data_IF_141012299775
#
_entry.id   IF_141012299775
#
_cell.length_a   1.000
_cell.length_b   1.000
_cell.length_c   1.000
_cell.angle_alpha   90.00
_cell.angle_beta   90.00
_cell.angle_gamma   90.00
#
_symmetry.space_group_name_H-M   'P 1'
#
loop_
_entity.id
_entity.type
_entity.pdbx_description
1 polymer ?
#
# COMPACT_ATOMS: atom_id res chain seq x y z
N UNK A 1 21.75 -55.10 1.32
CA UNK A 1 22.58 -54.53 2.20
C UNK A 1 21.79 -52.54 1.73
N UNK A 2 21.03 -52.14 2.81
CA UNK A 2 20.56 -50.58 2.84
C UNK A 2 21.38 -49.63 3.00
N UNK A 3 21.74 -49.26 1.88
CA UNK A 3 22.16 -47.96 1.93
C UNK A 3 20.91 -46.79 2.48
N UNK A 4 21.49 -46.49 3.62
CA UNK A 4 20.62 -45.56 4.63
C UNK A 4 21.27 -44.00 3.80
N UNK A 5 20.42 -43.35 3.07
CA UNK A 5 20.56 -42.02 3.33
C UNK A 5 20.06 -41.19 4.23
N UNK A 6 20.45 -40.84 5.41
CA UNK A 6 20.92 -40.19 6.32
C UNK A 6 20.20 -38.09 5.65
N UNK A 7 18.93 -38.04 5.03
CA UNK A 7 19.27 -36.75 4.78
C UNK A 7 19.21 -35.60 6.36
N UNK A 8 19.64 -35.04 6.42
CA UNK A 8 19.30 -34.21 7.62
C UNK A 8 18.86 -32.98 7.65
N UNK A 9 17.95 -32.63 8.40
CA UNK A 9 17.29 -32.05 8.37
C UNK A 9 18.39 -30.60 8.68
N UNK A 10 19.18 -30.07 8.06
CA UNK A 10 19.80 -28.64 7.97
C UNK A 10 20.00 -27.64 7.17
N UNK A 11 19.27 -26.79 6.72
CA UNK A 11 19.27 -26.09 5.74
C UNK A 11 17.71 -26.07 4.79
N UNK A 12 16.54 -25.70 4.96
CA UNK A 12 15.36 -25.41 4.28
C UNK A 12 15.57 -23.99 3.93
N UNK A 13 16.27 -23.45 3.10
CA UNK A 13 16.53 -21.76 2.61
C UNK A 13 16.51 -21.88 1.21
N UNK A 14 15.63 -23.39 0.38
CA UNK A 14 15.59 -23.30 -1.29
C UNK A 14 14.67 -21.99 -1.65
N UNK A 15 15.29 -21.46 -2.07
CA UNK A 15 14.92 -20.02 -2.97
C UNK A 15 14.29 -20.72 -4.46
N UNK A 16 13.75 -21.32 -4.31
CA UNK A 16 12.96 -22.13 -5.82
C UNK A 16 13.24 -20.81 -6.90
N UNK A 17 13.93 -21.14 -7.72
CA UNK A 17 13.85 -19.73 -9.03
C UNK A 17 13.34 -20.42 -9.57
N UNK A 18 12.82 -21.84 -10.21
CA UNK A 18 12.06 -22.41 -11.32
C UNK A 18 11.14 -23.46 -11.15
N UNK A 19 10.27 -23.42 -11.97
CA UNK A 19 8.99 -24.32 -11.72
C UNK A 19 9.43 -25.90 -11.17
N UNK A 20 10.82 -26.35 -11.78
CA UNK A 20 11.29 -27.54 -11.79
C UNK A 20 12.02 -27.58 -9.74
N UNK A 21 12.77 -26.57 -9.63
CA UNK A 21 12.70 -26.20 -7.91
C UNK A 21 11.51 -26.30 -7.48
N UNK A 22 10.49 -26.08 -7.99
CA UNK A 22 9.27 -25.61 -7.04
C UNK A 22 8.66 -27.03 -7.07
N UNK A 23 8.60 -28.02 -8.19
CA UNK A 23 8.10 -29.31 -8.04
C UNK A 23 9.25 -30.51 -6.53
N UNK A 24 10.37 -29.55 -7.24
CA UNK A 24 11.25 -30.79 -5.68
C UNK A 24 10.92 -30.42 -4.34
N UNK A 25 10.94 -28.83 -4.39
CA UNK A 25 10.37 -28.02 -2.70
C UNK A 25 9.47 -28.30 -2.54
N UNK A 26 8.19 -28.41 -3.32
CA UNK A 26 6.97 -28.52 -2.51
C UNK A 26 6.12 -30.19 -3.04
N UNK A 27 7.16 -30.75 -3.59
CA UNK A 27 6.12 -32.25 -4.18
C UNK A 27 6.00 -33.22 -3.26
N UNK A 28 6.60 -32.70 -1.85
CA UNK A 28 6.70 -33.89 -0.84
C UNK A 28 5.29 -32.92 0.09
N UNK A 29 4.43 -34.58 0.79
CA UNK A 29 3.53 -34.17 1.13
C UNK A 29 3.73 -33.38 2.52
N UNK A 30 3.60 -32.30 3.02
CA UNK A 30 4.66 -31.75 4.08
C UNK A 30 2.94 -31.09 4.92
N UNK A 31 2.92 -31.69 6.30
CA UNK A 31 1.76 -31.04 6.81
C UNK A 31 2.32 -29.77 7.49
N UNK A 32 3.34 -29.08 7.37
CA UNK A 32 3.76 -28.13 7.96
C UNK A 32 2.82 -26.28 7.14
N UNK A 33 2.32 -25.57 8.37
CA UNK A 33 1.85 -24.34 8.14
C UNK A 33 2.88 -23.36 6.98
N UNK A 34 4.18 -23.51 7.39
CA UNK A 34 5.27 -22.90 6.57
C UNK A 34 5.76 -23.29 5.08
N UNK A 35 5.58 -24.47 5.17
CA UNK A 35 5.90 -25.31 3.73
C UNK A 35 4.66 -24.28 2.82
N UNK A 36 3.95 -24.70 3.50
CA UNK A 36 2.35 -23.92 2.70
C UNK A 36 2.46 -22.77 2.07
N UNK A 37 3.20 -21.39 3.13
CA UNK A 37 3.37 -20.62 3.55
C UNK A 37 4.33 -19.93 2.11
N UNK A 38 5.47 -20.77 2.28
CA UNK A 38 6.54 -20.32 1.55
C UNK A 38 5.85 -20.47 0.12
N UNK A 39 5.25 -21.54 -0.27
CA UNK A 39 4.95 -22.51 -1.58
C UNK A 39 3.89 -20.76 -1.97
N UNK A 40 3.21 -20.69 -1.14
CA UNK A 40 1.74 -19.61 -1.08
C UNK A 40 2.86 -18.20 -1.83
N UNK A 41 4.03 -17.84 -1.20
CA UNK A 41 4.63 -16.86 -1.80
C UNK A 41 5.32 -16.72 -2.76
N UNK A 42 5.99 -18.06 -3.17
CA UNK A 42 6.56 -18.09 -4.76
C UNK A 42 5.69 -17.81 -5.73
N UNK A 43 4.61 -18.92 -5.08
CA UNK A 43 3.41 -18.80 -6.64
C UNK A 43 3.10 -17.02 -6.81
N UNK A 44 2.70 -16.15 -5.35
CA UNK A 44 2.50 -14.91 -5.94
C UNK A 44 3.59 -14.18 -6.71
N UNK A 45 4.62 -14.34 -6.14
CA UNK A 45 6.15 -13.98 -7.37
C UNK A 45 5.85 -14.37 -8.56
N UNK A 46 5.19 -15.69 -8.83
CA UNK A 46 5.20 -15.95 -10.32
C UNK A 46 4.17 -15.47 -11.07
N UNK A 47 2.84 -14.78 -10.00
CA UNK A 47 1.96 -14.17 -10.74
C UNK A 47 0.99 -15.31 -10.80
N UNK A 48 1.15 -16.31 -10.08
CA UNK A 48 -0.38 -17.37 -10.02
C UNK A 48 -1.14 -17.04 -8.60
N UNK A 49 -1.73 -16.40 -8.45
CA UNK A 49 -2.12 -15.34 -7.49
C UNK A 49 -3.59 -16.55 -7.32
N UNK A 50 -4.16 -17.04 -7.88
CA UNK A 50 -5.50 -18.32 -7.48
C UNK A 50 -4.80 -19.76 -6.56
N UNK A 51 -3.24 -19.89 -7.08
CA UNK A 51 -2.55 -21.24 -6.45
C UNK A 51 -2.16 -21.04 -5.57
N UNK A 52 -1.66 -19.40 -5.12
CA UNK A 52 -1.27 -18.54 -3.88
C UNK A 52 -2.11 -18.75 -2.81
N UNK A 53 -3.30 -18.12 -3.09
CA UNK A 53 -4.14 -18.10 -2.10
C UNK A 53 -4.54 -19.64 -1.43
N UNK A 54 -4.51 -20.48 -2.68
CA UNK A 54 -5.24 -21.55 -2.31
C UNK A 54 -3.61 -22.27 -0.75
N UNK A 55 -2.60 -22.21 -1.49
CA UNK A 55 -1.26 -22.42 -0.44
C UNK A 55 -1.53 -21.69 0.87
N UNK A 56 -2.05 -20.46 0.82
CA UNK A 56 -1.74 -19.41 2.05
C UNK A 56 -3.04 -20.60 2.82
N UNK A 57 -4.00 -20.50 2.44
CA UNK A 57 -5.28 -21.61 3.13
C UNK A 57 -5.48 -22.30 3.55
N UNK A 58 -4.36 -23.18 3.11
CA UNK A 58 -4.11 -24.92 3.40
C UNK A 58 -2.93 -24.18 4.69
N UNK A 59 -1.81 -23.14 4.62
CA UNK A 59 -1.46 -22.84 5.94
C UNK A 59 -2.23 -22.23 7.22
N UNK A 60 -3.52 -21.45 6.66
CA UNK A 60 -4.17 -21.09 7.78
C UNK A 60 -5.21 -22.72 8.37
N UNK A 61 -5.55 -23.26 7.57
CA UNK A 61 -6.00 -24.60 7.71
C UNK A 61 -4.97 -25.31 9.08
N UNK A 62 -4.03 -25.49 9.22
CA UNK A 62 -3.07 -25.74 9.65
C UNK A 62 -2.80 -24.92 10.91
N UNK A 63 -2.63 -23.66 10.78
CA UNK A 63 -2.55 -23.08 11.43
C UNK A 63 -3.05 -21.49 11.66
N UNK A 64 -4.16 -21.58 12.59
CA UNK A 64 -5.74 -20.43 12.09
C UNK A 64 -4.84 -19.22 12.51
N UNK A 65 -4.00 -18.82 13.44
CA UNK A 65 -3.16 -17.72 14.33
C UNK A 65 -1.70 -17.48 13.35
N UNK A 66 -2.10 -17.69 11.97
CA UNK A 66 -0.95 -17.20 11.21
C UNK A 66 -0.71 -16.31 10.56
N UNK A 67 -0.52 -14.95 10.72
CA UNK A 67 -0.98 -13.64 10.82
C UNK A 67 -0.23 -13.30 9.41
N UNK A 68 0.97 -13.77 9.26
CA UNK A 68 1.74 -13.70 7.63
C UNK A 68 1.05 -14.19 6.67
N UNK A 69 0.09 -15.69 7.06
CA UNK A 69 -0.65 -16.46 5.91
C UNK A 69 -1.84 -15.29 5.59
N UNK A 70 -2.27 -15.01 6.62
CA UNK A 70 -3.45 -14.26 6.73
C UNK A 70 -3.59 -13.09 5.76
N UNK A 71 -2.23 -12.49 6.33
CA UNK A 71 -1.82 -10.78 5.98
C UNK A 71 -1.53 -10.99 4.02
N UNK A 72 -0.91 -12.20 3.89
CA UNK A 72 -0.46 -12.54 2.25
C UNK A 72 -1.56 -12.85 1.49
N UNK A 73 -2.33 -13.19 1.75
CA UNK A 73 -3.40 -14.00 1.25
C UNK A 73 -4.40 -13.14 1.18
N UNK A 74 -4.50 -11.79 1.86
CA UNK A 74 -5.11 -10.34 1.50
C UNK A 74 -4.30 -9.70 0.70
N UNK A 75 -2.62 -9.68 0.67
CA UNK A 75 -2.08 -9.26 -0.53
C UNK A 75 -2.70 -9.53 -1.58
N UNK A 76 -2.50 -10.56 -1.39
CA UNK A 76 -3.29 -12.19 -3.29
C UNK A 76 -4.62 -11.37 -3.59
N UNK A 77 -5.00 -11.26 -2.56
CA UNK A 77 -6.60 -10.77 -3.29
C UNK A 77 -6.94 -9.74 -3.31
N UNK A 78 -6.27 -8.62 -2.99
CA UNK A 78 -6.03 -7.41 -3.42
C UNK A 78 -5.41 -6.72 -4.80
N UNK A 79 -4.48 -7.44 -4.94
CA UNK A 79 -3.53 -7.43 -6.62
C UNK A 79 -5.10 -8.44 -8.00
N UNK A 80 -6.04 -9.60 -7.17
CA UNK A 80 -6.70 -9.50 -7.87
C UNK A 80 -8.36 -8.48 -8.31
N UNK A 81 -8.51 -7.68 -7.40
CA UNK A 81 -9.27 -6.95 -7.42
C UNK A 81 -10.49 -7.60 -6.21
N UNK A 82 -10.62 -8.45 -5.33
CA UNK A 82 -10.77 -8.77 -4.57
C UNK A 82 -11.13 -8.37 -3.15
N UNK A 83 -11.83 -7.08 -3.25
CA UNK A 83 -10.53 -6.24 -2.15
C UNK A 83 -11.71 -6.50 -0.91
N UNK A 84 -13.06 -6.71 -0.77
CA UNK A 84 -13.87 -7.54 0.39
C UNK A 84 -13.15 -8.36 1.24
N UNK A 85 -12.82 -9.58 0.14
CA UNK A 85 -12.08 -11.04 0.88
C UNK A 85 -10.53 -10.49 1.22
N UNK A 86 -9.97 -9.30 0.62
CA UNK A 86 -8.70 -9.49 1.45
C UNK A 86 -8.82 -8.31 2.69
N UNK A 87 -10.11 -7.36 2.61
CA UNK A 87 -10.49 -7.02 4.20
C UNK A 87 -10.50 -7.93 5.12
N UNK A 88 -11.28 -8.61 4.80
CA UNK A 88 -11.48 -10.34 5.58
C UNK A 88 -10.40 -10.52 6.10
N UNK A 89 -9.43 -10.57 5.07
CA UNK A 89 -7.82 -11.35 5.58
C UNK A 89 -6.63 -10.99 6.76
N UNK A 90 -7.17 -9.47 5.90
CA UNK A 90 -6.36 -8.43 6.68
C UNK A 90 -7.04 -7.98 8.48
N UNK A 91 -8.08 -7.98 8.45
CA UNK A 91 -9.20 -7.91 9.50
C UNK A 91 -9.05 -9.37 10.58
N UNK A 92 -8.43 -10.55 9.90
CA UNK A 92 -7.68 -12.09 10.87
C UNK A 92 -6.33 -11.14 10.83
N UNK A 93 -5.42 -10.89 9.89
CA UNK A 93 -4.27 -10.66 10.71
C UNK A 93 -4.04 -9.59 11.51
N UNK A 94 -4.85 -8.67 11.38
CA UNK A 94 -5.17 -7.78 12.41
C UNK A 94 -5.55 -8.37 13.79
N UNK A 95 -6.61 -8.87 13.67
CA UNK A 95 -7.26 -9.46 15.17
C UNK A 95 -5.74 -10.45 16.16
N UNK A 96 -5.24 -11.36 15.45
CA UNK A 96 -3.72 -11.80 15.97
C UNK A 96 -2.65 -11.10 16.19
N UNK A 97 -2.17 -10.03 15.41
CA UNK A 97 -1.06 -8.80 15.36
C UNK A 97 -1.94 -7.84 15.01
N UNK A 98 -2.22 -6.86 16.59
CA UNK A 98 -3.10 -5.87 16.13
C UNK A 98 -1.90 -4.76 15.64
N UNK A 99 -0.43 -4.91 16.21
CA UNK A 99 0.92 -3.57 15.56
C UNK A 99 1.27 -3.44 14.17
N UNK A 100 0.42 -4.65 13.18
CA UNK A 100 0.66 -4.70 11.86
C UNK A 100 0.56 -4.21 11.10
N UNK A 101 1.36 -2.94 11.06
CA UNK A 101 1.13 -1.30 10.50
C UNK A 101 0.95 -1.53 8.63
N UNK A 102 1.62 -2.71 8.32
CA UNK A 102 1.66 -2.97 6.99
C UNK A 102 0.29 -3.36 6.85
N UNK A 103 -0.44 -4.01 7.66
CA UNK A 103 -1.89 -4.81 7.44
C UNK A 103 -2.91 -3.62 7.43
N UNK A 104 -2.72 -2.75 8.52
CA UNK A 104 -3.28 -1.38 8.60
C UNK A 104 -3.38 -0.92 7.13
N UNK A 105 -2.23 -0.76 7.07
CA UNK A 105 -2.29 0.21 5.39
C UNK A 105 -2.79 -0.52 4.47
N UNK A 106 -2.61 -1.60 3.82
CA UNK A 106 -3.21 -2.11 2.84
C UNK A 106 -4.62 -2.63 3.38
N UNK A 107 -5.42 -2.50 4.21
CA UNK A 107 -6.69 -2.39 4.75
C UNK A 107 -7.42 -1.05 4.14
N UNK A 108 -6.70 -0.20 4.64
CA UNK A 108 -7.08 0.84 3.73
C UNK A 108 -7.35 1.32 2.76
N UNK A 109 -6.46 0.94 1.61
CA UNK A 109 -5.93 0.91 0.77
C UNK A 109 -6.92 0.01 -0.07
N UNK A 110 -7.25 -1.40 0.31
CA UNK A 110 -8.46 -1.79 -0.01
C UNK A 110 -9.95 -0.99 0.13
N UNK A 111 -10.08 -0.74 1.37
CA UNK A 111 -11.22 0.29 1.52
C UNK A 111 -11.55 1.33 0.84
N UNK A 112 -10.45 2.13 0.45
CA UNK A 112 -10.60 3.19 -0.34
C UNK A 112 -10.71 2.74 -1.87
N UNK A 113 -10.40 1.59 -2.55
CA UNK A 113 -10.66 1.03 -3.81
C UNK A 113 -12.90 1.08 -3.60
N UNK A 114 -12.83 0.23 -2.70
CA UNK A 114 -13.77 0.48 -2.48
C UNK A 114 -15.07 1.53 -2.29
N UNK A 115 -14.43 2.99 -2.21
CA UNK A 115 -15.07 4.41 -1.91
C UNK A 115 -15.37 4.15 -0.84
N UNK A 116 -14.90 2.98 0.07
CA UNK A 116 -15.41 3.35 1.68
C UNK A 116 -14.27 4.38 2.62
N UNK A 117 -13.81 5.20 2.37
CA UNK A 117 -13.35 6.25 2.46
C UNK A 117 -12.99 6.81 3.81
N UNK A 118 -13.67 6.82 4.97
CA UNK A 118 -13.89 7.08 6.04
C UNK A 118 -12.87 5.80 6.93
N UNK A 119 -13.59 4.64 6.37
CA UNK A 119 -12.96 3.73 7.16
C UNK A 119 -10.82 3.19 6.76
N UNK A 120 -10.98 3.95 5.26
CA UNK A 120 -9.41 3.75 4.83
C UNK A 120 -8.80 4.37 5.76
N UNK A 121 -9.39 5.65 6.14
CA UNK A 121 -8.59 6.77 6.81
C UNK A 121 -8.44 6.43 8.18
N UNK A 122 -9.54 6.15 8.73
CA UNK A 122 -9.28 4.54 9.89
C UNK A 122 -8.16 3.73 10.27
N UNK A 123 -7.94 2.98 8.82
CA UNK A 123 -6.78 2.06 9.03
C UNK A 123 -5.55 2.46 8.70
N UNK A 124 -5.55 3.82 7.68
CA UNK A 124 -4.39 4.93 7.98
C UNK A 124 -4.11 5.35 9.49
N UNK A 125 -4.72 5.79 9.66
CA UNK A 125 -4.62 6.64 11.33
C UNK A 125 -3.93 5.12 12.11
N UNK A 126 -4.82 3.92 12.14
CA UNK A 126 -3.81 3.14 12.92
C UNK A 126 -2.62 2.71 12.67
N UNK A 127 -2.71 2.33 11.03
CA UNK A 127 -1.00 2.44 10.36
C UNK A 127 0.17 3.48 10.94
N UNK A 128 -0.30 4.64 10.96
CA UNK A 128 0.76 5.80 11.33
C UNK A 128 0.69 5.88 13.01
N UNK A 129 -0.26 5.62 14.07
CA UNK A 129 -0.02 5.44 15.22
C UNK A 129 0.54 4.63 15.58
N UNK A 130 1.22 3.20 14.60
CA UNK A 130 1.77 2.14 14.73
C UNK A 130 3.51 2.79 14.08
N UNK A 131 3.64 3.44 13.17
CA UNK A 131 4.38 3.77 12.29
C UNK A 131 4.33 5.73 11.94
N UNK A 132 4.89 5.70 13.14
CA UNK A 132 4.43 8.01 12.44
C UNK A 132 5.94 8.05 11.30
N UNK A 133 6.49 7.27 10.80
CA UNK A 133 7.21 8.18 10.13
C UNK A 133 6.80 7.33 8.20
N UNK A 134 5.79 6.45 8.69
CA UNK A 134 5.94 6.42 7.32
C UNK A 134 5.10 6.88 6.14
N UNK A 135 5.72 7.59 5.57
CA UNK A 135 5.47 9.10 4.33
C UNK A 135 4.36 8.50 3.30
N UNK A 136 4.68 7.42 2.99
CA UNK A 136 3.67 6.70 2.11
C UNK A 136 1.99 6.84 2.44
N UNK A 137 1.83 6.67 4.20
CA UNK A 137 0.45 6.09 4.51
C UNK A 137 0.08 7.79 4.61
N UNK A 138 1.13 8.57 5.19
CA UNK A 138 0.82 9.78 4.98
C UNK A 138 -0.14 10.35 3.83
N UNK A 139 0.66 10.33 2.90
CA UNK A 139 -0.08 10.38 1.50
C UNK A 139 -0.99 9.84 1.44
N UNK A 140 -1.07 8.35 0.60
CA UNK A 140 -2.43 8.10 0.57
C UNK A 140 -3.65 8.14 1.37
N UNK A 141 -2.92 8.75 2.74
CA UNK A 141 -4.26 9.51 3.87
C UNK A 141 -5.03 10.77 3.25
N UNK A 142 -4.13 11.63 2.87
CA UNK A 142 -4.03 13.04 2.10
C UNK A 142 -4.95 12.50 0.94
N UNK A 143 -4.61 11.45 0.05
CA UNK A 143 -5.66 11.57 -1.34
C UNK A 143 -7.01 11.14 -0.69
N UNK A 144 -7.24 10.48 0.57
CA UNK A 144 -8.14 9.86 0.27
C UNK A 144 -8.84 11.34 1.14
N UNK A 145 -8.32 12.68 2.27
CA UNK A 145 -9.37 13.15 2.62
C UNK A 145 -9.53 14.43 1.54
N UNK A 146 -8.41 14.50 0.69
CA UNK A 146 -8.68 15.25 -0.87
C UNK A 146 -10.32 14.64 -1.63
N UNK A 147 -10.28 13.29 -1.37
CA UNK A 147 -11.17 12.92 -2.17
C UNK A 147 -12.63 12.96 -1.57
N UNK A 148 -12.59 13.28 -0.42
CA UNK A 148 -13.82 13.58 0.50
C UNK A 148 -14.02 15.41 0.57
N UNK A 149 -12.86 16.31 -0.34
CA UNK A 149 -12.85 17.42 -0.24
C UNK A 149 -12.75 18.00 0.71
N UNK A 150 -12.23 17.47 1.56
CA UNK A 150 -11.67 17.76 2.97
C UNK A 150 -10.19 17.73 3.02
N UNK A 151 -9.55 19.09 2.45
CA UNK A 151 -8.53 19.65 1.49
C UNK A 151 -7.38 20.05 3.04
N UNK A 152 -7.77 20.57 4.10
CA UNK A 152 -6.78 20.89 5.24
C UNK A 152 -6.29 19.94 5.75
N UNK A 153 -7.40 18.79 5.99
CA UNK A 153 -6.81 17.72 6.74
C UNK A 153 -5.71 17.15 5.17
N UNK A 154 -6.07 16.89 4.08
CA UNK A 154 -5.32 16.41 3.22
C UNK A 154 -3.92 17.40 2.75
N UNK A 155 -4.12 18.62 2.89
CA UNK A 155 -2.91 18.87 2.89
C UNK A 155 -1.88 19.02 4.18
N UNK A 156 -2.20 19.18 5.75
CA UNK A 156 -2.09 18.37 7.04
C UNK A 156 -1.14 17.31 6.59
N UNK A 157 -1.30 16.04 6.15
CA UNK A 157 -1.39 14.84 5.88
C UNK A 157 -0.35 14.93 4.67
N UNK A 158 -0.12 15.66 3.72
CA UNK A 158 0.73 15.84 2.71
C UNK A 158 2.08 16.14 3.34
N UNK A 159 1.81 17.60 4.11
CA UNK A 159 2.98 18.35 4.76
C UNK A 159 3.79 16.89 5.99
N UNK A 160 2.92 16.24 6.53
CA UNK A 160 3.85 15.38 7.43
C UNK A 160 4.37 14.27 6.45
N UNK A 161 3.94 14.19 5.03
CA UNK A 161 4.58 13.04 4.25
C UNK A 161 5.93 13.40 3.87
N UNK A 162 5.81 14.72 3.40
CA UNK A 162 6.84 15.89 2.48
C UNK A 162 7.88 15.94 4.21
N UNK A 163 7.92 16.39 5.11
CA UNK A 163 8.65 16.48 6.65
C UNK A 163 9.79 15.14 6.29
N UNK A 164 9.25 14.33 6.14
CA UNK A 164 9.50 12.27 5.95
C UNK A 164 10.24 12.64 4.69
N UNK A 165 9.66 12.89 3.50
CA UNK A 165 10.53 12.18 2.50
C UNK A 165 9.83 14.07 1.44
N UNK A 166 10.66 14.77 1.05
CA UNK A 166 10.58 16.05 0.75
C UNK A 166 11.03 15.98 -0.59
N UNK A 167 11.51 15.19 -1.12
CA UNK A 167 11.86 14.99 -3.05
C UNK A 167 11.05 14.25 -3.46
N UNK A 168 9.57 13.88 -3.19
CA UNK A 168 8.77 13.34 -3.99
C UNK A 168 7.73 14.67 -4.71
N UNK A 169 8.27 14.35 -5.42
CA UNK A 169 7.46 15.28 -6.71
C UNK A 169 5.78 15.51 -6.74
N UNK A 170 5.37 13.87 -6.92
CA UNK A 170 3.84 13.76 -6.60
C UNK A 170 3.38 14.14 -5.24
N UNK A 171 3.80 14.01 -3.94
CA UNK A 171 3.29 14.38 -3.39
C UNK A 171 2.92 16.21 -3.13
N UNK A 172 4.07 17.19 -3.62
CA UNK A 172 4.26 18.30 -3.85
C UNK A 172 3.26 18.57 -4.70
N UNK A 173 2.76 18.04 -6.02
CA UNK A 173 1.90 18.27 -7.02
C UNK A 173 0.36 18.16 -5.84
N UNK A 174 0.22 16.99 -5.38
CA UNK A 174 -1.25 16.63 -4.72
C UNK A 174 -1.07 17.77 -3.61
N UNK A 175 -0.54 17.94 -3.20
CA UNK A 175 -0.42 19.31 -2.05
C UNK A 175 -0.59 20.31 -2.92
N UNK A 176 -0.62 20.67 -4.33
CA UNK A 176 -0.48 22.09 -4.84
C UNK A 176 -1.67 22.47 -5.26
N UNK A 177 -2.60 21.00 -5.58
CA UNK A 177 -4.11 20.59 -5.88
C UNK A 177 -4.86 20.70 -5.22
N UNK A 178 -4.64 19.86 -3.22
CA UNK A 178 -5.46 20.48 -2.58
C UNK A 178 -5.67 22.11 -2.32
N UNK A 179 -4.37 22.54 -1.96
CA UNK A 179 -4.69 24.23 -1.80
C UNK A 179 -5.18 25.30 -3.13
N UNK A 180 -5.12 24.62 -4.40
CA UNK A 180 -6.18 25.01 -5.29
C UNK A 180 -7.19 25.17 -4.83
N UNK A 181 -8.08 24.16 -4.69
CA UNK A 181 -9.30 23.63 -4.43
C UNK A 181 -9.40 24.15 -3.31
N UNK A 182 -8.77 24.71 -2.47
CA UNK A 182 -9.20 25.57 -1.54
C UNK A 182 -9.06 26.82 -1.35
N UNK A 183 -8.99 27.35 -2.68
CA UNK A 183 -8.69 28.75 -3.28
C UNK A 183 -7.61 29.97 -2.64
N UNK A 184 -6.39 28.76 -2.21
CA UNK A 184 -5.19 29.41 -1.51
C UNK A 184 -4.26 29.04 -2.88
N UNK A 185 -4.14 30.17 -3.46
CA UNK A 185 -3.60 29.77 -4.75
C UNK A 185 -1.89 29.88 -4.99
N UNK A 186 -1.73 31.40 -3.58
CA UNK A 186 -0.27 31.24 -3.74
C UNK A 186 0.62 30.44 -3.27
N UNK A 187 -0.31 29.21 -2.41
CA UNK A 187 0.27 28.44 -2.16
C UNK A 187 0.48 26.98 -2.90
N UNK A 188 -0.81 26.79 -3.42
CA UNK A 188 -1.04 25.87 -4.39
C UNK A 188 0.50 26.00 -5.73
N UNK A 189 0.62 27.43 -6.05
CA UNK A 189 1.67 27.69 -7.23
C UNK A 189 3.08 27.08 -6.64
N UNK A 190 3.29 27.88 -5.16
CA UNK A 190 4.45 27.44 -4.41
C UNK A 190 4.98 26.02 -4.33
N UNK A 191 3.94 25.12 -3.98
CA UNK A 191 3.97 23.85 -3.91
C UNK A 191 4.04 22.93 -5.31
N UNK A 192 3.55 23.31 -6.34
CA UNK A 192 3.90 22.71 -7.83
C UNK A 192 5.04 23.53 -8.35
N UNK A 193 5.68 24.83 -8.26
CA UNK A 193 7.35 25.27 -8.00
C UNK A 193 8.08 23.79 -7.36
N UNK A 194 7.75 23.72 -6.37
CA UNK A 194 8.84 22.67 -5.91
C UNK A 194 8.75 21.15 -6.62
N UNK A 195 7.35 20.64 -6.87
CA UNK A 195 7.21 19.63 -7.96
C UNK A 195 8.18 19.67 -9.03
N UNK A 196 7.98 20.58 -9.64
CA UNK A 196 8.65 21.16 -10.96
C UNK A 196 10.51 21.05 -10.87
N UNK A 197 10.92 22.02 -9.25
CA UNK A 197 12.21 21.46 -9.20
C UNK A 197 12.73 20.34 -9.29
N UNK A 198 12.58 19.44 -8.12
CA UNK A 198 12.64 17.96 -8.37
C UNK A 198 12.17 17.02 -9.60
N UNK A 199 11.18 17.46 -10.53
CA UNK A 199 11.07 16.94 -11.61
C UNK A 199 10.60 17.76 -12.80
N UNK A 200 11.54 18.36 -13.41
CA UNK A 200 11.38 19.79 -14.49
C UNK A 200 10.38 19.10 -15.68
N UNK A 201 10.13 17.62 -15.99
CA UNK A 201 9.62 17.33 -17.10
C UNK A 201 7.74 16.81 -16.50
N UNK A 202 8.25 17.24 -15.02
CA UNK A 202 6.53 16.96 -14.62
C UNK A 202 5.25 17.76 -15.18
N UNK A 203 4.90 17.38 -16.75
CA UNK A 203 4.22 18.21 -17.17
C UNK A 203 2.50 18.39 -16.50
N UNK A 204 2.01 17.47 -15.68
CA UNK A 204 0.64 17.71 -14.64
C UNK A 204 0.86 19.09 -14.05
N UNK A 205 2.29 19.16 -13.18
CA UNK A 205 2.56 20.21 -12.32
C UNK A 205 2.62 21.70 -12.94
N UNK A 206 3.46 22.06 -14.39
CA UNK A 206 3.68 22.78 -15.03
C UNK A 206 2.22 23.30 -15.45
N UNK A 207 1.01 22.52 -15.86
CA UNK A 207 -0.30 22.86 -16.28
C UNK A 207 -1.02 23.19 -15.19
N UNK A 208 -1.31 22.69 -13.91
CA UNK A 208 -1.91 23.28 -12.78
C UNK A 208 -1.00 24.56 -12.19
N UNK A 209 0.39 24.78 -12.15
CA UNK A 209 0.55 25.78 -11.65
C UNK A 209 0.33 27.32 -12.82
N UNK A 210 0.51 27.12 -14.07
CA UNK A 210 -0.04 27.98 -15.33
C UNK A 210 -2.03 28.58 -15.24
N UNK A 211 -3.10 27.25 -14.76
CA UNK A 211 -4.31 27.20 -14.52
C UNK A 211 -4.26 28.06 -13.16
N UNK A 212 -3.42 27.81 -12.27
CA UNK A 212 -3.78 29.02 -10.85
C UNK A 212 -2.81 29.94 -11.18
N UNK A 213 -2.25 30.60 -11.42
CA UNK A 213 -1.16 31.72 -11.81
C UNK A 213 -2.27 32.84 -12.64
N UNK A 214 -3.39 32.16 -13.66
CA UNK A 214 -3.95 32.82 -14.52
C UNK A 214 -5.34 33.37 -13.20
N UNK A 215 -5.50 32.30 -12.32
CA UNK A 215 -6.66 32.43 -11.56
C UNK A 215 -6.38 33.67 -10.24
N UNK A 216 -5.09 33.84 -10.20
CA UNK A 216 -4.29 34.54 -9.12
C UNK A 216 -4.28 36.41 -9.88
N UNK A 217 -4.64 36.02 -11.24
CA UNK A 217 -4.69 37.75 -12.16
C UNK A 217 -6.23 37.63 -12.41
N UNK A 218 -7.05 36.62 -11.79
CA UNK A 218 -8.70 37.16 -11.98
C UNK A 218 -9.20 38.18 -10.52
N UNK A 219 -8.76 38.75 -10.16
CA UNK A 219 -9.16 39.81 -9.17
C UNK A 219 -9.14 41.39 -9.34
N UNK A 220 -8.19 41.80 -9.93
CA UNK A 220 -8.02 43.43 -9.57
C UNK A 220 -9.68 43.89 -10.67
N UNK A 221 -9.65 42.89 -11.45
CA UNK A 221 -10.91 43.35 -12.20
C UNK A 221 -12.32 43.15 -12.36
N UNK A 222 -12.23 42.32 -10.90
CA UNK A 222 -13.86 41.66 -10.42
C UNK A 222 -14.63 42.46 -9.43
N UNK A 223 -14.26 43.72 -9.25
CA UNK A 223 -15.08 44.77 -8.53
C UNK A 223 -14.57 46.14 -8.81
N UNK A 224 -14.39 46.65 -10.16
CA UNK A 224 -13.92 48.03 -10.70
C UNK A 224 -15.49 48.02 -12.19
#
# INVERSE_FOLDING_TARGET
>A
MVASLSLSAHSASFAAESKDDYEIAFGVKSDKPDTFFEQGVFLYKLGKYEEAIASFEQAIEINPNYHEAWYNRGITLNDLGRYEEAIASYDQALEIKPDYHQAWNNRGSALFSLERKEEAIASYNQALRIKPDYYQVWYVRGLAFASLKRYEEAITSYDQALEIQPDYDQIWNSRGIAFALSEKYEEAIASYDQAIKIQPDYYQAWLNRGINLDNLSKYEEAIA
#
